data_IF_291896615983
#
_entry.id   IF_291896615983
#
_cell.length_a   1.000
_cell.length_b   1.000
_cell.length_c   1.000
_cell.angle_alpha   90.00
_cell.angle_beta   90.00
_cell.angle_gamma   90.00
#
_symmetry.space_group_name_H-M   'P 1'
#
loop_
_entity.id
_entity.type
_entity.pdbx_description
1 polymer ?
#
# COMPACT_ATOMS: atom_id res chain seq x y z
N UNK A 1 -0.63 -20.06 -18.28
CA UNK A 1 -0.09 -21.52 -18.27
C UNK A 1 0.82 -21.99 -18.70
N UNK A 2 1.26 -21.62 -20.27
CA UNK A 2 2.37 -22.29 -20.68
C UNK A 2 3.72 -21.54 -19.56
N UNK A 3 3.66 -20.56 -19.37
CA UNK A 3 4.55 -20.50 -18.33
C UNK A 3 4.81 -20.93 -16.77
N UNK A 4 3.76 -21.15 -16.35
CA UNK A 4 3.72 -22.25 -14.89
C UNK A 4 4.11 -23.48 -15.44
N UNK A 5 3.69 -23.74 -16.53
CA UNK A 5 3.99 -25.32 -17.15
C UNK A 5 5.64 -25.47 -16.92
N UNK A 6 6.42 -24.65 -17.48
CA UNK A 6 7.98 -24.62 -17.95
C UNK A 6 8.50 -24.38 -16.41
N UNK A 7 7.95 -23.22 -15.91
CA UNK A 7 8.52 -22.76 -14.69
C UNK A 7 7.59 -23.08 -13.08
N UNK A 8 7.37 -24.01 -12.65
CA UNK A 8 6.23 -23.99 -12.06
C UNK A 8 6.53 -23.25 -10.51
N UNK A 9 7.70 -22.92 -10.04
CA UNK A 9 7.65 -21.98 -9.14
C UNK A 9 8.09 -20.11 -9.44
N UNK A 10 7.73 -20.54 -10.93
CA UNK A 10 7.60 -18.64 -11.13
C UNK A 10 6.55 -17.89 -10.71
N UNK A 11 6.44 -16.78 -9.86
CA UNK A 11 4.81 -16.24 -9.67
C UNK A 11 5.07 -15.08 -10.66
N UNK A 12 3.69 -14.93 -11.36
CA UNK A 12 3.53 -13.85 -12.18
C UNK A 12 2.70 -12.88 -11.84
N UNK A 13 3.25 -11.86 -11.87
CA UNK A 13 3.19 -10.22 -11.19
C UNK A 13 2.50 -9.80 -12.51
N UNK A 14 1.29 -9.22 -12.48
CA UNK A 14 0.80 -8.04 -13.45
C UNK A 14 -0.49 -7.44 -13.17
N UNK A 15 -0.35 -5.93 -14.01
CA UNK A 15 -0.73 -5.02 -13.31
C UNK A 15 -2.20 -4.94 -14.06
N UNK A 16 -3.32 -4.93 -13.43
CA UNK A 16 -4.42 -4.97 -14.24
C UNK A 16 -5.47 -4.13 -13.59
N UNK A 17 -5.82 -3.68 -14.59
CA UNK A 17 -7.47 -2.81 -14.76
C UNK A 17 -8.42 -2.83 -14.89
N UNK A 18 -9.77 -2.53 -14.40
CA UNK A 18 -11.24 -2.60 -15.01
C UNK A 18 -11.75 -4.33 -14.79
N UNK A 19 -12.81 -4.80 -15.24
CA UNK A 19 -13.72 -5.79 -14.88
C UNK A 19 -13.06 -7.43 -15.45
N UNK A 20 -12.76 -7.43 -16.80
CA UNK A 20 -12.20 -8.48 -17.76
C UNK A 20 -10.98 -9.12 -17.09
N UNK A 21 -10.74 -9.34 -15.70
CA UNK A 21 -10.08 -10.05 -15.24
C UNK A 21 -10.04 -11.64 -15.48
N UNK A 22 -11.52 -11.91 -14.98
CA UNK A 22 -11.84 -13.50 -15.21
C UNK A 22 -11.23 -14.37 -15.54
N UNK A 23 -11.00 -13.76 -17.17
CA UNK A 23 -9.62 -15.25 -17.85
C UNK A 23 -8.39 -15.24 -17.83
N UNK A 24 -8.23 -14.51 -16.64
CA UNK A 24 -6.37 -14.66 -16.50
C UNK A 24 -6.43 -15.55 -14.79
N UNK A 25 -7.80 -15.73 -13.96
CA UNK A 25 -7.86 -16.47 -13.28
C UNK A 25 -6.87 -18.10 -13.40
N UNK A 26 -5.66 -18.52 -12.07
CA UNK A 26 -5.31 -18.91 -12.18
C UNK A 26 -3.82 -19.04 -13.58
N UNK A 27 -3.57 -18.25 -14.15
CA UNK A 27 -2.41 -17.23 -14.88
C UNK A 27 -1.43 -16.40 -14.15
N UNK A 28 -2.33 -15.75 -13.26
CA UNK A 28 -2.06 -14.47 -12.49
C UNK A 28 -1.64 -15.15 -10.49
N UNK A 29 -0.57 -14.81 -10.46
CA UNK A 29 -0.20 -15.31 -8.86
C UNK A 29 -0.05 -14.29 -8.02
N UNK A 30 0.13 -12.70 -8.57
CA UNK A 30 0.31 -11.75 -8.02
C UNK A 30 -0.53 -10.23 -8.96
N UNK A 31 -1.56 -10.24 -8.44
CA UNK A 31 -2.55 -8.57 -8.99
C UNK A 31 -2.10 -7.55 -8.20
N UNK A 32 -1.40 -6.54 -8.92
CA UNK A 32 -1.09 -5.49 -8.60
C UNK A 32 -2.44 -4.62 -9.42
N UNK A 33 -3.16 -3.83 -8.59
CA UNK A 33 -4.46 -3.29 -9.27
C UNK A 33 -4.12 -1.53 -7.76
N UNK A 34 -5.16 -0.74 -8.59
CA UNK A 34 -5.06 0.43 -7.79
C UNK A 34 -6.75 0.38 -7.22
N UNK A 35 -7.65 -0.26 -7.19
CA UNK A 35 -9.09 -0.34 -6.51
C UNK A 35 -8.98 -1.25 -5.94
N UNK A 36 -10.18 -1.69 -4.45
CA UNK A 36 -10.09 -2.46 -3.06
C UNK A 36 -11.20 -3.22 -3.85
N UNK A 37 -12.09 -2.63 -4.42
CA UNK A 37 -13.59 -3.43 -4.47
C UNK A 37 -13.71 -4.29 -5.70
N UNK A 38 -13.04 -5.00 -5.37
CA UNK A 38 -13.15 -6.31 -6.36
C UNK A 38 -13.83 -7.55 -5.21
N UNK A 39 -14.72 -8.05 -6.31
CA UNK A 39 -15.83 -9.20 -5.34
C UNK A 39 -15.19 -10.72 -5.14
N UNK A 40 -14.30 -10.56 -6.48
CA UNK A 40 -13.19 -11.49 -6.03
C UNK A 40 -12.22 -11.86 -5.32
N UNK A 41 -11.68 -10.90 -5.27
CA UNK A 41 -10.60 -10.59 -4.26
C UNK A 41 -10.33 -11.63 -3.41
N UNK A 42 -11.28 -11.73 -2.14
CA UNK A 42 -11.75 -12.50 -1.13
C UNK A 42 -11.29 -13.96 -1.30
N UNK A 43 -12.11 -15.14 -2.63
CA UNK A 43 -12.23 -16.12 -3.20
C UNK A 43 -10.84 -16.59 -3.88
N UNK A 44 -9.88 -14.87 -4.05
CA UNK A 44 -8.34 -15.43 -4.86
C UNK A 44 -7.44 -15.65 -3.87
N UNK A 45 -7.78 -14.65 -2.67
CA UNK A 45 -6.59 -15.14 -1.71
C UNK A 45 -6.72 -16.15 -1.10
N UNK A 46 -8.04 -16.66 -1.08
CA UNK A 46 -8.34 -18.05 -0.51
C UNK A 46 -7.74 -19.47 -1.15
N UNK A 47 -7.59 -19.22 -2.79
CA UNK A 47 -6.29 -19.97 -3.62
C UNK A 47 -5.45 -19.55 -3.61
N UNK A 48 -4.35 -18.75 -2.62
CA UNK A 48 -3.17 -18.44 -2.74
C UNK A 48 -2.12 -17.16 -3.84
N UNK A 49 -3.55 -16.65 -4.27
CA UNK A 49 -3.28 -15.55 -5.06
C UNK A 49 -2.92 -14.07 -3.76
N UNK A 50 -2.33 -13.37 -4.51
CA UNK A 50 -1.70 -11.83 -3.39
C UNK A 50 -2.54 -11.08 -4.09
N UNK A 51 -2.47 -10.08 -3.74
CA UNK A 51 -2.59 -8.73 -4.19
C UNK A 51 -2.07 -7.36 -3.10
N UNK A 52 -1.29 -6.76 -4.23
CA UNK A 52 -0.87 -5.60 -4.10
C UNK A 52 -1.49 -4.31 -4.69
N UNK A 53 -1.42 -3.17 -3.98
CA UNK A 53 -2.09 -1.64 -5.07
C UNK A 53 -1.23 -0.99 -5.78
N UNK A 54 -1.30 -0.46 -6.87
CA UNK A 54 -0.68 0.36 -7.95
C UNK A 54 -1.29 1.77 -7.14
N UNK A 55 -0.13 2.31 -7.12
CA UNK A 55 -0.01 3.67 -6.53
C UNK A 55 -0.70 4.11 -5.00
N UNK A 56 0.07 5.22 -4.34
CA UNK A 56 0.01 5.14 -2.91
C UNK A 56 -0.75 6.26 -2.73
N UNK A 57 -2.20 6.56 -3.19
CA UNK A 57 -3.17 7.65 -3.85
C UNK A 57 -2.16 8.85 -3.64
N UNK A 58 -2.04 10.04 -3.34
CA UNK A 58 -2.33 11.35 -3.49
C UNK A 58 -0.70 11.60 -3.45
N UNK A 59 -0.05 12.15 -4.18
CA UNK A 59 1.86 12.62 -3.49
C UNK A 59 2.03 13.61 -4.15
N UNK A 60 0.93 14.81 -4.36
CA UNK A 60 0.93 16.23 -4.63
C UNK A 60 1.89 16.49 -3.49
N UNK A 61 2.01 18.39 -3.61
CA UNK A 61 2.99 19.06 -2.63
C UNK A 61 1.59 19.80 -1.62
N UNK A 62 0.68 19.48 -1.99
CA UNK A 62 -0.46 20.43 -1.20
C UNK A 62 -0.79 18.55 -0.71
N UNK A 63 -1.00 17.68 -0.74
CA UNK A 63 -1.41 16.31 0.05
C UNK A 63 -0.98 16.21 1.38
N UNK A 64 -1.81 16.20 2.26
CA UNK A 64 -1.36 15.68 3.34
C UNK A 64 -0.79 14.55 3.64
N UNK A 65 0.71 14.06 4.25
CA UNK A 65 1.62 12.86 4.70
C UNK A 65 0.64 12.47 4.98
N UNK A 66 -0.27 12.45 6.43
CA UNK A 66 -1.28 11.35 6.61
C UNK A 66 -2.09 10.51 5.76
N UNK A 67 -2.49 11.22 4.42
CA UNK A 67 -3.17 10.44 3.87
C UNK A 67 -2.27 9.09 2.84
N UNK A 68 -0.86 9.31 2.59
CA UNK A 68 -0.14 8.94 2.01
C UNK A 68 0.42 7.78 3.39
N UNK A 69 0.58 7.43 4.70
CA UNK A 69 0.63 7.07 5.25
C UNK A 69 -0.25 6.17 5.89
N UNK A 70 -1.60 6.35 5.74
CA UNK A 70 -2.81 5.73 6.31
C UNK A 70 -3.41 4.85 5.21
N UNK A 71 -2.35 4.91 3.83
CA UNK A 71 -2.79 3.80 2.97
C UNK A 71 -2.13 2.62 2.76
N UNK A 72 -1.54 2.93 4.02
CA UNK A 72 -0.57 1.15 4.46
C UNK A 72 -2.15 0.47 4.95
N UNK A 73 -2.24 1.17 5.97
CA UNK A 73 -3.54 0.58 7.48
C UNK A 73 -4.58 -0.07 6.31
N UNK A 74 -5.09 0.90 5.06
CA UNK A 74 -6.09 0.71 4.36
C UNK A 74 -5.97 -0.63 3.48
N UNK A 75 -4.52 -0.71 3.00
CA UNK A 75 -4.03 -1.93 2.19
C UNK A 75 -4.28 -2.96 2.82
N UNK A 76 -3.91 -3.18 4.39
CA UNK A 76 -3.87 -4.70 4.94
C UNK A 76 -5.62 -4.84 5.31
N UNK A 77 -6.40 -3.70 5.79
CA UNK A 77 -7.63 -3.96 5.42
C UNK A 77 -7.91 -4.61 4.52
N UNK A 78 -7.58 -4.60 2.89
CA UNK A 78 -7.83 -5.09 1.54
C UNK A 78 -7.39 -6.37 1.64
N UNK A 79 -6.74 -6.88 2.17
CA UNK A 79 -6.04 -8.06 1.65
C UNK A 79 -4.80 -8.09 0.76
N UNK A 80 -3.87 -7.00 0.80
CA UNK A 80 -3.11 -6.74 0.19
C UNK A 80 -1.52 -6.81 0.98
N UNK A 81 -0.48 -7.75 0.45
CA UNK A 81 0.70 -8.09 0.79
C UNK A 81 1.40 -6.71 0.59
N UNK A 82 1.61 -6.37 -0.24
CA UNK A 82 2.20 -5.33 -0.76
C UNK A 82 1.92 -3.94 -1.68
N UNK A 83 2.88 -3.13 -2.26
CA UNK A 83 2.31 -2.47 -3.01
C UNK A 83 3.68 -1.79 -4.03
N UNK A 84 3.21 -1.47 -5.64
CA UNK A 84 3.85 -1.08 -6.32
C UNK A 84 3.64 0.26 -6.50
N UNK A 85 4.99 1.21 -6.77
CA UNK A 85 4.78 2.18 -6.56
C UNK A 85 5.10 2.74 -8.14
N UNK A 86 4.61 3.31 -8.60
CA UNK A 86 4.43 3.70 -10.34
C UNK A 86 6.11 3.82 -10.68
N UNK A 87 6.49 4.99 -10.38
CA UNK A 87 7.59 5.90 -10.31
C UNK A 87 7.92 6.89 -9.01
N UNK A 88 9.29 6.35 -8.35
CA UNK A 88 10.06 6.58 -7.70
C UNK A 88 10.50 8.17 -8.02
N UNK A 89 10.92 8.23 -9.00
CA UNK A 89 11.89 9.08 -9.21
C UNK A 89 11.28 9.20 -11.16
N UNK A 90 9.98 10.06 -11.38
CA UNK A 90 9.55 9.91 -12.75
C UNK A 90 10.68 10.68 -13.67
N UNK A 91 10.65 10.58 -15.20
CA UNK A 91 11.79 10.34 -15.96
C UNK A 91 11.18 11.63 -16.29
N UNK A 92 12.36 12.74 -15.76
CA UNK A 92 12.32 14.26 -16.41
C UNK A 92 13.01 14.09 -17.73
N UNK A 93 13.43 13.33 -18.17
CA UNK A 93 14.09 13.85 -19.34
C UNK A 93 15.41 14.95 -19.41
N UNK A 94 14.67 15.99 -19.81
CA UNK A 94 16.28 16.80 -19.92
C UNK A 94 15.51 17.98 -18.63
N UNK A 95 14.13 17.69 -18.46
CA UNK A 95 13.72 19.05 -17.52
C UNK A 95 14.78 18.51 -15.95
N UNK A 96 15.21 19.70 -15.36
CA UNK A 96 15.69 20.04 -14.35
C UNK A 96 13.85 19.81 -12.84
N UNK A 97 14.79 18.46 -12.41
CA UNK A 97 13.18 18.04 -10.92
C UNK A 97 13.68 18.88 -10.07
N UNK A 98 14.07 20.03 -9.91
CA UNK A 98 14.58 21.04 -9.00
C UNK A 98 13.48 22.35 -9.47
N UNK A 99 13.46 22.56 -10.79
CA UNK A 99 12.33 23.49 -11.46
C UNK A 99 11.00 22.87 -11.42
N UNK A 100 10.80 22.26 -12.11
CA UNK A 100 10.08 21.19 -12.55
C UNK A 100 9.00 20.13 -11.59
N UNK A 101 8.69 20.49 -10.24
CA UNK A 101 8.20 19.97 -9.69
C UNK A 101 6.66 18.84 -10.33
N UNK A 102 6.39 19.27 -11.35
CA UNK A 102 5.03 18.45 -12.15
C UNK A 102 5.59 17.92 -13.14
N UNK A 103 6.12 16.53 -13.75
CA UNK A 103 5.80 15.93 -14.72
C UNK A 103 4.65 15.53 -15.50
N UNK A 104 4.06 16.01 -16.42
CA UNK A 104 2.86 15.52 -17.53
C UNK A 104 1.64 15.88 -16.44
N UNK A 105 1.48 17.55 -16.90
CA UNK A 105 -0.20 18.06 -16.81
C UNK A 105 -1.14 17.68 -16.00
N UNK A 106 -0.88 17.62 -15.03
CA UNK A 106 -1.78 17.07 -14.01
C UNK A 106 -1.26 17.26 -12.76
N UNK A 107 -1.26 18.10 -12.09
CA UNK A 107 -1.22 18.73 -10.54
C UNK A 107 0.33 18.09 -10.24
N UNK A 108 0.92 18.75 -9.73
CA UNK A 108 1.98 19.33 -9.20
C UNK A 108 2.71 17.94 -8.43
N UNK A 109 3.43 16.66 -9.09
CA UNK A 109 4.35 16.29 -8.40
C UNK A 109 3.90 15.07 -8.24
N UNK A 110 3.29 14.01 -9.06
CA UNK A 110 2.78 13.11 -9.07
C UNK A 110 4.22 11.79 -9.39
N UNK A 111 4.78 10.98 -8.10
CA UNK A 111 5.43 10.37 -7.86
C UNK A 111 6.82 10.34 -7.34
N UNK A 112 7.19 12.20 -7.08
CA UNK A 112 7.92 12.33 -6.38
C UNK A 112 8.29 12.25 -5.11
N UNK A 113 8.63 10.61 -4.39
CA UNK A 113 9.33 10.40 -3.26
C UNK A 113 11.06 10.63 -3.15
N UNK A 114 11.59 10.37 -4.11
CA UNK A 114 12.97 10.87 -3.72
C UNK A 114 13.18 12.26 -5.20
N UNK A 115 14.25 12.44 -4.92
CA UNK A 115 14.70 13.26 -5.97
C UNK A 115 16.45 13.19 -6.63
N UNK A 116 16.39 13.06 -7.07
CA UNK A 116 18.14 12.97 -8.15
C UNK A 116 18.91 14.03 -7.77
N UNK A 117 19.98 13.25 -7.31
CA UNK A 117 21.34 14.50 -7.02
C UNK A 117 22.58 13.74 -7.49
N UNK A 118 23.43 14.48 -7.92
CA UNK A 118 24.59 13.77 -8.38
C UNK A 118 25.66 13.48 -7.57
N UNK A 119 25.40 12.86 -6.14
CA UNK A 119 25.76 12.09 -5.72
C UNK A 119 25.00 10.97 -5.04
N UNK A 120 23.71 11.13 -5.09
CA UNK A 120 22.61 9.52 -5.12
C UNK A 120 21.28 10.30 -5.12
N UNK A 121 19.83 9.76 -4.71
CA UNK A 121 18.95 10.02 -4.14
C UNK A 121 18.49 10.90 -3.16
N UNK A 122 17.80 11.87 -2.93
CA UNK A 122 17.35 12.69 -2.00
C UNK A 122 16.20 12.00 -1.52
N UNK A 123 16.43 12.05 -0.59
CA UNK A 123 14.99 11.46 -0.07
C UNK A 123 14.28 12.23 0.60
N UNK A 124 12.53 12.96 0.54
CA UNK A 124 11.57 13.55 0.95
C UNK A 124 11.44 12.95 2.20
N UNK A 125 10.35 14.12 2.99
CA UNK A 125 9.46 14.08 3.89
C UNK A 125 8.51 12.52 3.36
N UNK A 126 7.83 12.56 2.21
CA UNK A 126 7.51 11.36 1.69
C UNK A 126 7.83 10.05 1.73
N UNK A 127 8.89 10.26 1.33
CA UNK A 127 9.62 8.49 1.42
C UNK A 127 9.45 8.23 3.59
N UNK A 128 9.92 9.24 4.22
CA UNK A 128 9.57 8.69 5.56
C UNK A 128 8.51 8.36 5.55
N UNK A 129 7.34 9.37 5.49
CA UNK A 129 5.97 8.91 5.58
C UNK A 129 4.83 7.88 4.80
N UNK A 130 6.44 7.02 3.82
CA UNK A 130 6.14 5.64 3.53
C UNK A 130 6.66 4.42 4.36
N UNK A 131 7.71 4.96 4.91
CA UNK A 131 8.34 4.44 6.29
C UNK A 131 7.53 4.10 7.27
N UNK A 132 7.19 5.15 8.27
CA UNK A 132 5.87 5.15 8.93
C UNK A 132 4.86 4.71 8.67
N UNK A 133 4.18 4.13 7.40
CA UNK A 133 2.91 3.50 6.88
C UNK A 133 3.61 2.44 6.88
N UNK A 134 4.63 1.45 6.61
CA UNK A 134 4.68 0.42 6.35
C UNK A 134 5.05 -0.22 7.84
N UNK A 135 5.81 0.85 9.11
CA UNK A 135 5.58 0.22 10.29
C UNK A 135 4.32 -0.01 10.68
N UNK A 136 3.10 0.60 10.63
CA UNK A 136 1.57 0.55 11.03
C UNK A 136 1.28 -0.65 10.24
N UNK A 137 1.43 -1.05 9.22
CA UNK A 137 1.31 -2.42 8.60
C UNK A 137 2.07 -3.35 9.11
N UNK A 138 3.33 -3.59 9.25
CA UNK A 138 3.47 -4.61 10.16
C UNK A 138 3.07 -5.01 11.43
N UNK A 139 2.92 -3.62 12.18
CA UNK A 139 2.30 -3.91 13.69
C UNK A 139 0.79 -4.25 13.71
N UNK A 140 0.16 -3.93 11.97
CA UNK A 140 -1.10 -4.84 12.21
C UNK A 140 -1.01 -6.14 12.21
N UNK A 141 -0.04 -6.48 11.22
CA UNK A 141 0.54 -8.04 10.72
C UNK A 141 0.99 -8.89 12.11
N UNK A 142 1.69 -7.76 12.92
CA UNK A 142 2.18 -9.05 14.21
C UNK A 142 0.87 -9.42 15.28
N UNK A 143 -0.35 -7.83 14.70
CA UNK A 143 -1.64 -8.23 16.12
C UNK A 143 -2.45 -9.18 14.95
N UNK A 144 -2.12 -9.21 14.13
CA UNK A 144 -2.84 -10.56 12.81
C UNK A 144 -2.63 -11.84 13.52
N UNK A 145 -1.56 -11.90 13.12
CA UNK A 145 -0.75 -13.32 13.67
C UNK A 145 -0.66 -13.42 15.43
N UNK A 146 -0.84 -12.58 16.35
CA UNK A 146 -1.06 -12.77 17.60
C UNK A 146 -2.70 -13.65 17.93
N UNK A 147 -3.59 -12.76 16.79
CA UNK A 147 -5.24 -13.41 17.04
C UNK A 147 -5.16 -14.57 16.89
N UNK A 148 -4.21 -15.31 15.55
CA UNK A 148 -4.61 -16.24 15.23
C UNK A 148 -3.83 -17.39 16.12
N UNK A 149 -2.72 -16.90 16.56
CA UNK A 149 -2.19 -17.90 17.67
C UNK A 149 -3.25 -17.63 18.93
N UNK A 150 -4.12 -17.42 19.26
CA UNK A 150 -5.17 -17.42 20.24
C UNK A 150 -4.70 -16.45 21.43
N UNK A 151 -3.90 -15.28 21.48
CA UNK A 151 -3.31 -14.59 22.28
C UNK A 151 -4.52 -13.83 23.12
N UNK A 152 -4.38 -14.11 24.57
CA UNK A 152 -5.62 -13.18 25.16
C UNK A 152 -5.91 -11.72 24.55
N UNK A 153 -6.98 -11.22 24.19
CA UNK A 153 -7.21 -10.38 23.98
C UNK A 153 -7.05 -9.93 22.40
N UNK A 154 -6.21 -10.35 21.91
CA UNK A 154 -5.32 -10.15 20.31
C UNK A 154 -6.91 -10.16 19.54
N UNK A 155 -7.49 -10.57 19.12
CA UNK A 155 -8.92 -10.99 18.61
C UNK A 155 -9.67 -9.60 18.75
N UNK A 156 -9.83 -9.09 20.24
CA UNK A 156 -11.00 -7.76 20.20
C UNK A 156 -9.60 -7.07 19.60
N UNK A 157 -8.90 -6.97 20.00
CA UNK A 157 -7.74 -5.62 20.00
C UNK A 157 -8.22 -5.41 18.40
N UNK A 158 -7.90 -6.88 17.33
CA UNK A 158 -7.59 -6.68 16.15
C UNK A 158 -8.85 -6.17 15.48
N UNK A 159 -9.98 -6.52 16.23
CA UNK A 159 -11.08 -5.90 15.57
C UNK A 159 -11.58 -4.59 15.49
N UNK A 160 -10.95 -4.17 16.76
CA UNK A 160 -11.19 -2.95 16.91
C UNK A 160 -10.09 -1.93 16.19
N UNK A 161 -9.13 -2.23 15.72
CA UNK A 161 -8.17 -1.84 14.94
C UNK A 161 -8.68 -1.98 13.19
N UNK A 162 -9.54 -3.05 12.92
CA UNK A 162 -9.62 -3.39 11.71
C UNK A 162 -10.86 -2.29 11.38
N UNK A 163 -12.14 -1.97 12.40
CA UNK A 163 -12.96 -1.30 12.50
C UNK A 163 -12.65 0.48 12.22
N UNK A 164 -11.44 1.20 13.06
CA UNK A 164 -11.18 2.25 12.67
C UNK A 164 -10.43 2.13 11.26
N UNK A 165 -10.21 1.26 10.65
CA UNK A 165 -9.54 1.50 9.13
C UNK A 165 -10.80 1.41 8.16
N UNK A 166 -11.84 0.93 8.62
CA UNK A 166 -12.73 0.68 7.90
C UNK A 166 -14.07 2.22 7.34
N UNK A 167 -13.68 2.67 8.78
CA UNK A 167 -14.22 3.39 9.06
C UNK A 167 -13.68 5.38 8.61
N UNK A 168 -12.51 4.78 7.24
CA UNK A 168 -11.52 6.01 7.16
C UNK A 168 -12.60 7.08 6.80
N UNK A 169 -13.23 7.60 6.69
CA UNK A 169 -14.24 8.50 6.28
C UNK A 169 -13.88 9.87 7.13
N UNK A 170 -13.78 9.09 8.56
CA UNK A 170 -13.68 9.92 9.85
C UNK A 170 -12.12 9.62 10.76
N UNK A 171 -11.67 8.66 10.19
CA UNK A 171 -10.69 8.66 11.01
C UNK A 171 -9.55 8.73 9.86
N UNK A 172 -8.29 8.22 10.75
CA UNK A 172 -6.53 8.14 9.89
C UNK A 172 -6.20 9.80 9.21
N UNK A 173 -7.14 10.62 9.28
CA UNK A 173 -7.44 11.59 7.75
C UNK A 173 -5.74 12.72 8.60
N UNK A 174 -5.52 12.67 9.88
CA UNK A 174 -4.11 13.91 10.28
C UNK A 174 -3.49 12.86 11.28
N UNK A 175 -2.23 13.70 11.68
CA UNK A 175 -1.09 13.28 12.36
C UNK A 175 -1.67 12.60 13.98
N UNK A 176 -2.90 13.08 14.16
CA UNK A 176 -3.00 13.13 15.68
C UNK A 176 -3.83 12.21 15.97
N UNK A 177 -4.63 11.93 14.56
CA UNK A 177 -5.37 10.34 14.62
C UNK A 177 -4.61 8.87 14.30
N UNK A 178 -3.69 9.53 13.57
CA UNK A 178 -2.50 8.35 12.78
C UNK A 178 -1.59 7.98 14.29
N UNK A 179 -1.17 8.97 15.29
CA UNK A 179 -0.24 8.89 16.72
C UNK A 179 -1.08 8.24 17.91
N UNK A 180 -2.71 8.40 17.64
CA UNK A 180 -3.54 7.90 18.31
C UNK A 180 -3.66 6.22 17.87
N UNK A 181 -3.65 5.87 16.32
CA UNK A 181 -3.93 4.83 15.96
C UNK A 181 -2.72 4.04 16.68
N UNK A 182 -1.02 4.26 16.31
CA UNK A 182 -0.66 4.00 16.75
C UNK A 182 -0.09 3.36 17.74
N UNK A 183 -0.34 4.49 18.64
CA UNK A 183 -0.72 3.90 20.03
C UNK A 183 -1.21 3.02 20.72
N UNK A 184 -2.29 2.86 19.84
CA UNK A 184 -3.19 1.58 20.41
C UNK A 184 -3.25 0.22 19.94
N UNK A 185 -2.14 0.43 18.66
CA UNK A 185 -1.54 -0.63 17.99
C UNK A 185 -0.29 -1.51 19.04
N UNK A 186 0.44 -0.50 19.83
CA UNK A 186 1.30 -0.80 20.85
C UNK A 186 0.89 -1.01 21.58
N UNK A 187 -0.13 -0.87 22.22
CA UNK A 187 -1.39 -1.22 23.66
C UNK A 187 -1.50 -2.94 22.81
N UNK A 188 -2.06 -2.77 22.29
CA UNK A 188 -2.69 -4.06 21.40
C UNK A 188 -1.11 -5.37 21.16
N UNK A 189 -0.18 -4.79 21.16
CA UNK A 189 0.98 -5.81 21.38
C UNK A 189 1.97 -5.81 22.31
N UNK A 190 1.94 -5.13 23.50
CA UNK A 190 1.76 -5.42 24.90
C UNK A 190 1.21 -6.78 25.83
#
# INVERSE_FOLDING_TARGET
KKLHEMYPDLRILSTCYGDGMKPLFGTIDIWCRGEYADPWRAERVAKGDEFMTANLGNCNIEDQLAGLVRTFPVMKANMCSGFLYWNMINGYGDDNPWVRVAVSGSNGGHGHIMFPYTTGPVETVRWKAIGYGIELFDMISMLDKRAVEGKRGAEKARDAVYKRITDYKGDLQDEEQLESFRAQLIDALE
#
